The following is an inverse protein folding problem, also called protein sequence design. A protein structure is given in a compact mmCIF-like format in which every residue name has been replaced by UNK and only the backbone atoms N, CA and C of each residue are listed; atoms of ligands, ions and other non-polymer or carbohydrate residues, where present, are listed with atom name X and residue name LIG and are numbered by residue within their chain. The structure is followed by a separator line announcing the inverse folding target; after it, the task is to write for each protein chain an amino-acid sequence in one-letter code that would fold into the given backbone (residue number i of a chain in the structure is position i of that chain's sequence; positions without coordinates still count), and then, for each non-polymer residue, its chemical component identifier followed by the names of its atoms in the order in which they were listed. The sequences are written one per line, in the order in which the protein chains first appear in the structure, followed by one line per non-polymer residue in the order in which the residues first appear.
data_IF_504961864057
#
_entry.id   IF_504961864057
#
_cell.length_a   1.000
_cell.length_b   1.000
_cell.length_c   1.000
_cell.angle_alpha   90.00
_cell.angle_beta   90.00
_cell.angle_gamma   90.00
#
_symmetry.space_group_name_H-M   'P 1'
#
loop_
_entity.id
_entity.type
_entity.pdbx_description
1 polymer ?
#
# COMPACT_ATOMS: atom_id res chain seq x y z
N UNK A 1 12.55 16.73 30.36
CA UNK A 1 11.51 16.80 30.38
C UNK A 1 10.32 16.83 29.23
N UNK A 2 11.33 15.94 28.15
CA UNK A 2 10.39 16.06 27.09
C UNK A 2 10.22 14.72 26.22
N UNK A 3 10.03 13.59 27.14
CA UNK A 3 9.82 12.00 26.92
C UNK A 3 8.15 12.04 26.98
N UNK A 4 7.67 12.59 27.41
CA UNK A 4 6.14 12.84 27.61
C UNK A 4 5.28 12.02 26.21
N UNK A 5 5.58 13.48 25.01
CA UNK A 5 5.21 13.09 23.88
C UNK A 5 5.80 11.67 22.85
N UNK A 6 6.70 11.18 23.30
CA UNK A 6 7.55 9.82 22.68
C UNK A 6 6.79 9.03 22.58
N UNK A 7 5.59 8.48 21.95
CA UNK A 7 4.95 7.74 21.43
C UNK A 7 5.36 6.47 20.48
N UNK A 8 6.08 5.81 20.39
CA UNK A 8 6.04 4.37 19.20
C UNK A 8 5.14 4.07 18.93
N UNK A 9 3.98 3.71 19.58
CA UNK A 9 3.01 2.65 19.32
C UNK A 9 1.85 3.57 18.42
N UNK A 10 1.66 4.83 19.16
CA UNK A 10 1.07 5.83 17.92
C UNK A 10 1.54 5.97 17.19
N UNK A 11 2.92 6.55 16.68
CA UNK A 11 3.50 6.61 15.29
C UNK A 11 3.37 5.61 14.71
N UNK A 12 2.89 4.12 14.87
CA UNK A 12 2.86 2.84 13.78
C UNK A 12 1.59 2.93 13.67
N UNK A 13 -0.05 3.55 14.77
CA UNK A 13 -0.91 3.13 14.61
C UNK A 13 -1.06 4.02 13.51
N UNK A 14 -0.61 5.79 13.70
CA UNK A 14 -0.84 6.84 12.39
C UNK A 14 -0.44 6.11 11.15
N UNK A 15 1.29 5.51 10.93
CA UNK A 15 1.62 4.75 9.93
C UNK A 15 0.84 4.06 9.10
N UNK A 16 -0.20 3.10 9.97
CA UNK A 16 -1.01 2.12 9.39
C UNK A 16 -1.97 3.01 8.83
N UNK A 17 -2.75 4.29 9.18
CA UNK A 17 -3.84 4.55 8.71
C UNK A 17 -3.51 5.77 7.82
N UNK A 18 -2.35 6.01 7.68
CA UNK A 18 -1.93 7.24 6.51
C UNK A 18 -1.76 6.10 5.36
N UNK A 19 -1.27 5.43 5.31
CA UNK A 19 -1.62 4.57 4.11
C UNK A 19 -2.24 3.43 3.72
N UNK A 20 -3.21 3.06 4.72
CA UNK A 20 -4.19 2.24 4.74
C UNK A 20 -5.54 2.75 4.03
N UNK A 21 -5.99 3.72 4.66
CA UNK A 21 -6.85 4.49 4.42
C UNK A 21 -7.22 5.15 3.10
N UNK A 22 -6.12 5.86 2.86
CA UNK A 22 -6.14 6.45 1.04
C UNK A 22 -6.24 5.14 0.54
N UNK A 23 -5.59 4.24 0.71
CA UNK A 23 -5.57 2.94 -0.31
C UNK A 23 -7.36 1.99 -0.23
N UNK A 24 -7.62 2.19 0.37
CA UNK A 24 -9.18 1.82 0.64
C UNK A 24 -9.86 2.39 -0.78
N UNK A 25 -9.66 3.59 -0.68
CA UNK A 25 -10.56 4.19 -1.88
C UNK A 25 -10.40 3.79 -3.05
N UNK A 26 -8.95 3.33 -3.45
CA UNK A 26 -8.41 2.55 -5.00
C UNK A 26 -9.09 1.69 -4.62
N UNK A 27 -9.42 0.90 -3.93
CA UNK A 27 -9.36 -0.79 -3.98
C UNK A 27 -11.13 -0.70 -4.02
N UNK A 28 -11.80 0.51 -2.82
CA UNK A 28 -13.26 0.87 -3.90
C UNK A 28 -13.80 0.67 -4.80
N UNK A 29 -12.92 1.51 -5.33
CA UNK A 29 -13.39 2.17 -7.06
C UNK A 29 -13.19 0.97 -7.76
N UNK A 30 -12.09 0.28 -7.55
CA UNK A 30 -11.78 -1.16 -8.41
C UNK A 30 -12.85 -2.10 -7.73
N UNK A 31 -13.60 -2.01 -6.84
CA UNK A 31 -14.41 -2.98 -6.52
C UNK A 31 -15.99 -2.82 -7.31
N UNK A 32 -16.04 -1.69 -7.17
CA UNK A 32 -17.10 -1.22 -7.71
C UNK A 32 -16.86 -0.46 -9.67
N UNK A 33 -16.02 -0.28 -9.51
CA UNK A 33 -16.01 -0.18 -11.49
C UNK A 33 -14.98 -1.27 -12.25
N UNK A 34 -14.58 -2.27 -11.19
CA UNK A 34 -14.09 -3.51 -12.33
C UNK A 34 -12.49 -3.25 -12.50
N UNK A 35 -11.92 -4.35 -12.51
CA UNK A 35 -10.26 -4.14 -12.99
C UNK A 35 -10.22 -4.80 -14.47
N UNK A 36 -10.76 -3.91 -15.40
CA UNK A 36 -10.45 -4.19 -16.96
C UNK A 36 -9.16 -3.56 -17.23
N UNK A 37 -9.18 -2.54 -16.96
CA UNK A 37 -7.68 -1.58 -17.42
C UNK A 37 -6.42 -1.84 -16.60
N UNK A 38 -6.53 -2.78 -15.43
CA UNK A 38 -5.98 -3.76 -14.87
C UNK A 38 -4.85 -4.78 -15.52
N UNK A 39 -6.05 -5.89 -16.10
CA UNK A 39 -6.03 -7.02 -16.97
C UNK A 39 -5.43 -6.76 -17.95
N UNK A 40 -5.87 -5.53 -18.41
CA UNK A 40 -5.12 -4.78 -19.98
C UNK A 40 -3.41 -4.46 -19.78
N UNK A 41 -3.46 -4.24 -18.61
CA UNK A 41 -2.17 -3.90 -18.40
C UNK A 41 -0.88 -5.11 -18.01
N UNK A 42 -1.40 -5.94 -17.12
CA UNK A 42 -1.05 -7.04 -16.71
C UNK A 42 -0.73 -7.84 -18.24
N UNK A 43 -1.81 -8.31 -18.94
CA UNK A 43 -1.75 -8.78 -20.43
C UNK A 43 -0.73 -8.60 -20.57
N UNK A 44 -0.37 -7.31 -21.25
CA UNK A 44 0.36 -6.36 -22.15
C UNK A 44 1.93 -6.71 -21.46
N UNK A 45 1.84 -6.61 -20.25
CA UNK A 45 3.20 -7.22 -19.66
C UNK A 45 3.79 -8.53 -19.50
N UNK A 46 3.18 -9.13 -20.76
CA UNK A 46 3.43 -10.81 -20.94
C UNK A 46 2.90 -11.33 -19.63
N UNK A 47 2.35 -11.17 -18.84
CA UNK A 47 1.72 -11.95 -17.20
C UNK A 47 0.41 -12.32 -17.60
N UNK A 48 0.01 -13.67 -16.56
CA UNK A 48 -1.32 -14.35 -16.77
C UNK A 48 -2.50 -13.13 -16.20
N UNK A 49 -3.44 -12.65 -16.92
CA UNK A 49 -4.51 -11.89 -16.90
C UNK A 49 -4.87 -11.87 -15.07
N UNK A 50 -5.13 -13.31 -15.08
CA UNK A 50 -5.70 -13.77 -13.47
C UNK A 50 -4.75 -13.47 -12.26
N UNK A 51 -3.76 -12.53 -12.63
CA UNK A 51 -3.05 -11.87 -11.30
C UNK A 51 -3.06 -10.27 -11.25
N UNK A 52 -3.98 -9.93 -11.66
CA UNK A 52 -4.59 -9.10 -11.84
C UNK A 52 -5.72 -8.64 -10.66
N UNK A 53 -6.23 -9.75 -10.11
CA UNK A 53 -7.20 -10.07 -9.24
C UNK A 53 -6.50 -9.76 -8.18
N UNK A 54 -5.10 -9.74 -7.97
CA UNK A 54 -4.39 -9.46 -6.26
C UNK A 54 -4.67 -7.63 -6.33
N UNK A 55 -5.03 -7.31 -6.89
CA UNK A 55 -4.86 -5.83 -6.32
C UNK A 55 -6.44 -5.65 -5.56
N UNK A 56 -7.41 -6.73 -5.49
CA UNK A 56 -8.27 -6.67 -4.37
C UNK A 56 -7.55 -7.20 -2.97
N UNK A 57 -6.60 -7.95 -2.86
CA UNK A 57 -5.75 -8.15 -1.94
C UNK A 57 -4.70 -7.07 -1.65
N UNK A 58 -4.07 -6.66 -2.35
CA UNK A 58 -3.30 -5.27 -2.36
C UNK A 58 -3.89 -4.20 -1.39
N UNK A 59 -5.12 -4.02 -2.47
CA UNK A 59 -6.09 -2.48 -2.17
C UNK A 59 -6.86 -2.14 -1.30
N UNK A 60 -7.52 -3.29 -0.89
CA UNK A 60 -8.52 -3.81 0.10
C UNK A 60 -8.43 -4.94 1.42
N UNK A 61 -7.88 -5.87 0.90
CA UNK A 61 -7.87 -7.18 2.15
C UNK A 61 -6.58 -6.30 3.16
N UNK A 62 -5.10 -6.19 1.98
CA UNK A 62 -4.32 -5.84 3.30
C UNK A 62 -4.24 -4.35 3.62
N UNK A 63 -4.99 -3.33 3.07
CA UNK A 63 -5.24 -2.31 4.04
C UNK A 63 -6.15 -2.95 5.09
N UNK A 64 -6.95 -2.95 4.86
CA UNK A 64 -8.24 -3.44 6.14
C UNK A 64 -7.29 -4.27 7.39
N UNK A 65 -6.41 -5.24 6.58
CA UNK A 65 -5.84 -5.83 8.33
C UNK A 65 -4.85 -4.86 8.99
N UNK A 66 -4.07 -4.46 7.70
CA UNK A 66 -3.12 -3.21 8.50
C UNK A 66 -3.45 -2.29 9.17
N UNK A 67 -4.64 -1.83 8.82
CA UNK A 67 -5.39 -0.48 9.65
C UNK A 67 -6.08 -1.19 11.48
N UNK A 68 -6.85 -2.77 10.82
CA UNK A 68 -6.96 -3.37 12.29
C UNK A 68 -6.29 -3.97 13.05
N UNK A 69 -4.64 -3.57 12.37
CA UNK A 69 -3.29 -4.86 13.21
C UNK A 69 -2.86 -6.21 12.86
N UNK A 70 -4.67 -6.94 12.26
CA UNK A 70 -4.14 -7.95 12.15
C UNK A 70 -2.94 -8.67 11.31
N UNK A 71 -1.93 -9.32 11.77
CA UNK A 71 -1.41 -9.67 10.80
C UNK A 71 -0.36 -8.45 10.23
N UNK A 72 -0.14 -7.52 10.89
CA UNK A 72 0.32 -6.17 10.41
C UNK A 72 1.60 -6.14 9.74
N UNK A 73 2.26 -7.38 10.00
CA UNK A 73 3.49 -7.49 9.19
C UNK A 73 3.39 -7.90 7.77
N UNK A 74 2.58 -8.90 7.81
CA UNK A 74 2.43 -9.92 6.49
C UNK A 74 0.97 -8.77 5.58
N UNK A 75 0.96 -8.32 6.21
CA UNK A 75 -0.36 -7.39 5.05
C UNK A 75 0.31 -6.43 4.93
N UNK A 76 1.51 -5.50 5.61
CA UNK A 76 2.16 -4.59 5.17
C UNK A 76 3.11 -5.37 4.07
N UNK A 77 3.77 -6.12 4.00
CA UNK A 77 4.56 -6.61 2.80
C UNK A 77 3.93 -6.83 1.62
N UNK A 78 2.50 -7.55 1.66
CA UNK A 78 1.84 -7.54 0.32
C UNK A 78 1.02 -6.78 -0.04
N UNK A 79 1.04 -5.26 0.74
CA UNK A 79 0.33 -3.56 0.82
C UNK A 79 1.71 -3.39 -0.16
N UNK A 80 2.94 -3.88 0.31
CA UNK A 80 4.26 -2.70 -0.59
C UNK A 80 4.52 -3.63 -1.34
N UNK A 81 4.25 -4.88 -1.79
CA UNK A 81 4.01 -5.84 -2.86
C UNK A 81 3.39 -5.37 -4.04
N UNK A 82 2.19 -4.70 -3.39
CA UNK A 82 0.87 -4.42 -4.60
C UNK A 82 1.71 -3.80 -4.93
N UNK A 83 2.00 -2.46 -4.31
CA UNK A 83 2.57 -1.04 -4.83
C UNK A 83 3.88 -1.42 -5.61
N UNK A 84 4.71 -2.17 -5.49
CA UNK A 84 6.00 -2.37 -6.32
C UNK A 84 5.09 -2.75 -7.62
N UNK A 85 4.56 -4.03 -7.99
CA UNK A 85 3.80 -4.22 -9.06
C UNK A 85 2.95 -2.98 -9.90
N UNK A 86 2.31 -2.13 -9.26
CA UNK A 86 1.64 -0.99 -9.35
C UNK A 86 2.96 -0.26 -9.92
N UNK A 87 3.74 -0.06 -9.91
CA UNK A 87 4.96 0.80 -10.43
C UNK A 87 5.52 0.58 -11.13
N UNK A 88 5.89 -0.84 -11.14
CA UNK A 88 6.15 -1.75 -12.62
C UNK A 88 5.28 -1.85 -13.95
N UNK A 89 4.27 -2.36 -13.53
CA UNK A 89 3.16 -2.46 -14.41
C UNK A 89 2.14 -1.34 -15.01
N UNK A 90 2.66 -0.14 -14.08
CA UNK A 90 0.92 0.62 -14.51
C UNK A 90 1.36 2.21 -14.09
N UNK A 91 2.99 1.93 -14.14
CA UNK A 91 3.84 3.46 -14.06
C UNK A 91 5.18 3.21 -14.10
N UNK A 92 5.42 2.74 -15.01
CA UNK A 92 6.79 2.52 -15.67
C UNK A 92 7.72 3.55 -16.31
N UNK A 93 6.82 3.94 -17.30
CA UNK A 93 6.65 5.45 -18.16
C UNK A 93 7.07 6.48 -17.10
N UNK A 94 6.71 6.67 -16.40
CA UNK A 94 6.37 7.98 -15.13
C UNK A 94 7.86 7.93 -13.98
N UNK A 95 8.85 6.36 -13.92
CA UNK A 95 9.77 6.70 -13.13
C UNK A 95 10.32 7.77 -13.04
N UNK A 96 11.06 8.07 -14.05
CA UNK A 96 12.02 9.06 -14.72
C UNK A 96 11.31 10.76 -14.50
N UNK A 97 10.26 10.85 -14.60
CA UNK A 97 9.10 12.00 -15.14
C UNK A 97 9.18 12.54 -13.41
N UNK A 98 8.54 14.29 -13.79
CA UNK A 98 8.44 15.15 -12.91
C UNK A 98 6.94 15.30 -13.04
N UNK A 99 6.02 15.51 -11.90
CA UNK A 99 4.83 15.90 -12.36
C UNK A 99 4.36 17.48 -13.01
N UNK A 100 3.17 18.05 -13.07
CA UNK A 100 3.14 19.24 -13.91
C UNK A 100 4.06 20.29 -12.33
N UNK A 101 3.99 19.87 -11.25
CA UNK A 101 4.68 20.90 -10.01
C UNK A 101 5.87 20.92 -9.60
N UNK A 102 6.22 19.81 -10.54
CA UNK A 102 8.20 19.64 -10.47
C UNK A 102 8.24 18.53 -9.29
N UNK A 103 7.13 17.81 -8.50
CA UNK A 103 7.42 17.02 -7.97
C UNK A 103 7.16 15.52 -8.66
N UNK A 104 7.98 14.59 -7.71
CA UNK A 104 8.36 13.20 -8.35
C UNK A 104 7.09 12.56 -9.06
N UNK A 105 6.38 11.71 -10.29
CA UNK A 105 5.72 11.59 -10.65
C UNK A 105 4.75 10.27 -10.32
N UNK A 106 5.76 9.82 -9.32
CA UNK A 106 5.74 8.11 -8.76
C UNK A 106 5.94 8.34 -7.52
N UNK A 107 6.08 9.24 -6.83
CA UNK A 107 6.49 9.88 -5.24
C UNK A 107 5.13 9.20 -4.20
N UNK A 108 4.18 9.26 -4.29
CA UNK A 108 2.94 9.30 -3.77
C UNK A 108 2.52 7.46 -3.45
N UNK A 109 2.98 6.75 -4.64
CA UNK A 109 3.19 5.07 -4.88
C UNK A 109 4.71 4.79 -3.48
N UNK A 110 5.62 5.17 -4.47
CA UNK A 110 6.78 4.66 -3.77
C UNK A 110 6.91 5.03 -2.00
N UNK A 111 6.28 6.10 -1.52
CA UNK A 111 6.30 6.77 -0.53
C UNK A 111 5.20 5.41 0.45
N UNK A 112 4.17 5.17 -0.71
CA UNK A 112 3.28 4.24 0.24
C UNK A 112 4.15 2.67 0.29
N UNK A 113 4.59 2.50 -0.95
CA UNK A 113 5.85 1.51 -0.82
C UNK A 113 6.93 1.24 0.37
N UNK A 114 7.52 2.42 0.84
CA UNK A 114 8.10 2.83 1.88
C UNK A 114 7.86 2.54 3.24
N UNK A 115 6.61 3.16 3.67
CA UNK A 115 6.15 2.90 4.73
C UNK A 115 5.77 1.36 5.04
N UNK A 116 4.73 1.15 3.97
CA UNK A 116 4.08 -0.17 3.82
C UNK A 116 5.60 -1.19 4.50
N UNK A 117 6.95 -1.10 4.15
CA UNK A 117 8.33 -1.94 4.25
C UNK A 117 8.64 -1.77 5.59
N UNK A 118 8.51 -0.37 5.75
CA UNK A 118 8.85 0.24 7.57
C UNK A 118 7.83 -0.27 8.54
N UNK A 119 6.56 -0.94 7.91
CA UNK A 119 5.70 -1.40 8.68
C UNK A 119 5.96 -3.02 8.95
N UNK A 120 6.41 -3.58 7.77
CA UNK A 120 6.45 -5.33 7.91
C UNK A 120 7.79 -5.47 9.00
N UNK A 121 9.42 -4.01 9.14
CA UNK A 121 9.96 -4.45 9.74
C UNK A 121 9.71 -3.94 11.50
N UNK A 122 9.11 -2.70 11.56
CA UNK A 122 8.47 -2.64 12.73
C UNK A 122 7.10 -3.39 13.68
N UNK A 123 6.06 -3.86 12.91
CA UNK A 123 5.15 -4.78 13.24
C UNK A 123 4.00 -3.83 13.54
N UNK A 124 2.95 -4.12 14.14
CA UNK A 124 1.91 -4.00 14.14
C UNK A 124 1.57 -2.29 15.44
N UNK A 125 2.79 -2.75 16.43
CA UNK A 125 2.78 -2.06 17.97
C UNK A 125 1.27 -2.42 19.00
N UNK A 126 1.49 -1.39 19.71
CA UNK A 126 0.52 -1.79 21.21
C UNK A 126 -0.98 -1.55 20.65
N UNK A 127 -1.23 -0.77 19.70
CA UNK A 127 -2.78 -0.55 19.12
C UNK A 127 -3.22 -2.06 18.10
N UNK A 128 -2.36 -2.94 17.92
CA UNK A 128 -2.52 -4.03 17.06
C UNK A 128 -3.84 -4.89 17.83
N UNK A 129 -4.98 -5.43 16.93
CA UNK A 129 -5.68 -6.56 17.36
C UNK A 129 -5.48 -7.46 17.53
N UNK A 130 -4.51 -8.23 16.76
CA UNK A 130 -3.63 -9.38 17.08
C UNK A 130 -2.55 -8.75 17.71
N UNK A 131 -2.42 -9.85 19.12
CA UNK A 131 -1.16 -10.14 20.13
C UNK A 131 -0.68 -10.87 19.57
N UNK A 132 0.70 -11.00 19.54
CA UNK A 132 1.88 -11.38 18.62
C UNK A 132 2.21 -12.03 17.42
#
# INVERSE_FOLDING_TARGET
MLDYFKNKDVGLLLARIAIGFPMLFYGVGKVINGIEPIKEMVVQSHLPGFLAYGVYIGEVLAPLMMIAGIYARWAALVFAFNCLCALVIGQSSYLFKLNDFGGWAVELLVMYMLVGLSLFFTGGGKYSLSKK
#
